data_IF_719294072166
#
_entry.id   IF_719294072166
#
_cell.length_a   1.000
_cell.length_b   1.000
_cell.length_c   1.000
_cell.angle_alpha   90.00
_cell.angle_beta   90.00
_cell.angle_gamma   90.00
#
_symmetry.space_group_name_H-M   'P 1'
#
loop_
_entity.id
_entity.type
_entity.pdbx_description
1 polymer ?
#
# COMPACT_ATOMS: atom_id res chain seq x y z
N UNK A 1 -22.04 -1.77 -12.59
CA UNK A 1 -21.33 -0.59 -12.80
C UNK A 1 -19.93 -0.49 -12.93
N UNK A 2 -19.22 -1.18 -13.75
CA UNK A 2 -17.97 -1.08 -13.03
C UNK A 2 -16.94 0.34 -12.91
N UNK A 3 -16.38 0.00 -12.13
CA UNK A 3 -15.53 0.84 -11.26
C UNK A 3 -13.41 1.00 -12.01
N UNK A 4 -13.14 1.27 -12.67
CA UNK A 4 -12.07 1.76 -13.07
C UNK A 4 -10.94 2.08 -12.43
N UNK A 5 -11.10 2.49 -10.97
CA UNK A 5 -10.51 3.38 -10.25
C UNK A 5 -9.85 2.19 -9.04
N UNK A 6 -8.76 1.50 -9.48
CA UNK A 6 -8.37 0.47 -8.56
C UNK A 6 -6.85 0.21 -8.60
N UNK A 7 -5.56 -0.12 -7.77
CA UNK A 7 -4.49 -0.67 -7.53
C UNK A 7 -4.16 -1.91 -7.06
N UNK A 8 -2.76 -1.82 -7.90
CA UNK A 8 -2.40 -3.59 -7.19
C UNK A 8 -1.02 -3.37 -7.12
N UNK A 9 0.19 -3.15 -5.69
CA UNK A 9 1.41 -3.08 -5.84
C UNK A 9 1.92 -3.74 -4.47
N UNK A 10 3.14 -4.32 -4.59
CA UNK A 10 4.00 -4.73 -4.15
C UNK A 10 5.05 -3.83 -3.40
N UNK A 11 5.53 -4.16 -2.18
CA UNK A 11 6.43 -3.18 -1.85
C UNK A 11 6.64 -4.17 -0.06
N UNK A 12 8.01 -3.04 0.53
CA UNK A 12 8.43 -3.64 1.69
C UNK A 12 7.34 -2.07 2.59
N UNK A 13 7.35 -2.92 3.70
CA UNK A 13 7.02 -2.25 4.91
C UNK A 13 8.07 -1.31 5.06
N UNK A 14 7.71 -0.11 5.49
CA UNK A 14 8.74 0.62 5.74
C UNK A 14 8.95 0.96 6.73
N UNK A 15 8.11 1.22 7.62
CA UNK A 15 7.98 1.13 9.19
C UNK A 15 6.79 0.92 9.67
N UNK A 16 6.72 0.13 10.90
CA UNK A 16 5.15 -0.44 11.56
C UNK A 16 4.15 0.47 11.66
N UNK A 17 3.17 0.03 11.20
CA UNK A 17 1.84 0.67 10.80
C UNK A 17 1.36 1.41 12.01
N UNK A 18 1.11 2.28 12.12
CA UNK A 18 0.60 3.09 12.97
C UNK A 18 -1.27 3.33 13.15
N UNK A 19 -1.71 2.31 14.58
CA UNK A 19 -2.83 1.82 13.80
C UNK A 19 -3.81 2.80 15.73
N UNK A 20 -4.90 3.41 14.56
CA UNK A 20 -5.67 3.56 15.64
C UNK A 20 -7.10 2.89 15.60
N UNK A 21 -7.51 2.81 16.78
CA UNK A 21 -8.91 2.03 17.35
C UNK A 21 -10.34 3.26 17.55
N UNK A 22 -10.81 3.03 16.75
CA UNK A 22 -12.40 3.68 16.41
C UNK A 22 -13.46 2.79 17.31
N UNK A 23 -14.95 3.37 17.86
CA UNK A 23 -15.88 2.39 18.35
C UNK A 23 -16.12 1.31 17.64
N UNK A 24 -16.24 0.90 16.68
CA UNK A 24 -16.62 -0.01 15.56
C UNK A 24 -15.85 -0.86 14.84
N UNK A 25 -14.83 0.32 14.43
CA UNK A 25 -13.35 0.02 13.25
C UNK A 25 -12.05 0.59 13.49
N UNK A 26 -10.95 -0.11 12.98
CA UNK A 26 -9.72 0.63 13.75
C UNK A 26 -9.30 0.96 11.97
N UNK A 27 -8.07 2.21 12.10
CA UNK A 27 -7.52 2.25 10.85
C UNK A 27 -5.79 2.10 10.87
N UNK A 28 -5.47 1.12 10.19
CA UNK A 28 -4.04 1.23 10.04
C UNK A 28 -3.69 1.64 9.05
N UNK A 29 -2.29 2.76 9.50
CA UNK A 29 -1.51 3.78 8.15
C UNK A 29 0.23 3.48 8.19
N UNK A 30 0.41 3.25 6.97
CA UNK A 30 1.44 2.34 6.77
C UNK A 30 2.17 3.20 5.88
N UNK A 31 3.83 3.40 5.43
CA UNK A 31 4.28 3.77 4.35
C UNK A 31 4.91 2.38 3.83
N UNK A 32 4.89 2.44 2.44
CA UNK A 32 5.22 0.81 1.43
C UNK A 32 6.26 1.49 0.61
N UNK A 33 7.60 0.95 1.04
CA UNK A 33 8.43 1.32 -0.09
C UNK A 33 8.27 0.51 -1.29
N UNK A 34 7.98 1.61 -2.50
CA UNK A 34 7.29 0.29 -3.89
C UNK A 34 8.75 0.85 -4.66
N UNK A 35 9.54 -0.05 -5.23
CA UNK A 35 10.83 0.30 -6.37
C UNK A 35 10.48 0.50 -7.42
N UNK A 36 11.16 0.44 -8.78
CA UNK A 36 11.23 -0.31 -10.00
C UNK A 36 12.50 0.84 -10.81
N UNK A 37 12.53 -0.95 -11.38
CA UNK A 37 13.97 -0.40 -11.83
C UNK A 37 13.72 0.35 -13.23
N UNK A 38 14.18 1.05 -13.77
CA UNK A 38 14.09 2.03 -14.90
C UNK A 38 15.00 1.76 -15.43
N UNK A 39 15.04 1.95 -17.28
CA UNK A 39 16.32 1.21 -17.98
C UNK A 39 16.43 3.11 -18.80
N UNK A 40 17.02 4.08 -18.40
CA UNK A 40 17.46 4.99 -19.39
C UNK A 40 18.78 5.24 -19.50
N UNK A 41 18.56 5.48 -21.11
CA UNK A 41 20.08 5.74 -22.22
C UNK A 41 21.27 4.21 -21.71
N UNK A 42 20.75 3.09 -21.60
CA UNK A 42 21.13 2.06 -21.88
C UNK A 42 21.85 1.50 -20.26
N UNK A 43 21.62 2.98 -19.27
CA UNK A 43 21.68 2.52 -18.20
C UNK A 43 20.38 2.05 -16.84
N UNK A 44 19.95 0.63 -16.38
CA UNK A 44 19.54 0.42 -15.26
C UNK A 44 19.50 1.55 -14.25
N UNK A 45 18.52 2.28 -13.89
CA UNK A 45 18.25 3.25 -12.76
C UNK A 45 17.20 2.49 -11.80
N UNK A 46 17.92 2.28 -10.58
CA UNK A 46 16.10 2.03 -9.73
C UNK A 46 16.06 3.56 -9.17
N UNK A 47 14.58 3.47 -9.08
CA UNK A 47 13.80 4.79 -8.26
C UNK A 47 12.88 3.72 -7.39
N UNK A 48 13.11 4.53 -5.99
CA UNK A 48 11.81 3.78 -4.84
C UNK A 48 11.15 5.27 -4.67
N UNK A 49 9.93 5.67 -4.05
CA UNK A 49 9.24 6.36 -3.34
C UNK A 49 8.59 5.32 -2.39
N UNK A 50 8.04 5.98 -1.07
CA UNK A 50 7.53 5.54 0.36
C UNK A 50 6.02 5.81 -0.23
N UNK A 51 4.83 5.04 -0.40
CA UNK A 51 3.30 5.51 -0.51
C UNK A 51 2.41 5.27 0.52
N UNK A 52 2.11 6.07 1.31
CA UNK A 52 1.16 6.09 2.07
C UNK A 52 -0.35 5.72 1.96
N UNK A 53 -0.24 4.45 2.79
CA UNK A 53 -1.66 3.47 2.30
C UNK A 53 -2.39 3.54 3.67
N UNK A 54 -3.83 3.56 4.03
CA UNK A 54 -4.49 3.14 4.81
C UNK A 54 -5.26 1.99 4.48
N UNK A 55 -5.60 1.46 5.38
CA UNK A 55 -6.49 -0.02 5.68
C UNK A 55 -7.61 0.12 6.80
N UNK A 56 -8.74 0.00 6.30
CA UNK A 56 -9.96 0.43 7.51
C UNK A 56 -10.33 -1.22 8.07
N UNK A 57 -10.34 -1.93 8.92
CA UNK A 57 -11.19 -2.72 9.34
C UNK A 57 -11.94 -2.79 10.55
N UNK A 58 -12.99 -3.61 10.93
CA UNK A 58 -13.85 -3.76 11.59
C UNK A 58 -12.59 -4.11 12.75
N UNK A 59 -12.94 -3.72 14.24
CA UNK A 59 -12.42 -4.35 15.15
C UNK A 59 -12.30 -5.52 15.47
N UNK A 60 -13.49 -6.35 15.17
CA UNK A 60 -13.25 -7.65 15.07
C UNK A 60 -12.43 -8.00 14.00
N UNK A 61 -11.83 -7.88 12.81
CA UNK A 61 -11.39 -8.54 11.71
C UNK A 61 -10.33 -7.77 11.35
N UNK A 62 -9.08 -7.52 12.48
CA UNK A 62 -7.94 -6.72 12.47
C UNK A 62 -6.89 -7.70 11.79
N UNK A 63 -6.85 -8.77 11.60
CA UNK A 63 -5.97 -9.92 11.90
C UNK A 63 -4.64 -9.14 11.11
N UNK A 64 -5.49 -8.56 9.67
CA UNK A 64 -4.37 -8.06 8.13
C UNK A 64 -3.26 -7.04 9.10
N UNK A 65 -3.77 -6.63 10.12
CA UNK A 65 -2.62 -5.66 10.29
C UNK A 65 -1.16 -6.07 11.16
N UNK A 66 -1.58 -7.55 11.43
CA UNK A 66 0.12 -8.34 11.58
C UNK A 66 0.91 -8.31 10.68
N UNK A 67 0.49 -8.51 9.29
CA UNK A 67 1.19 -8.04 8.51
C UNK A 67 2.21 -7.05 7.78
N UNK A 68 1.47 -5.78 9.21
CA UNK A 68 1.68 -4.55 8.55
C UNK A 68 3.15 -3.97 9.44
N UNK A 69 3.78 -4.70 9.58
CA UNK A 69 5.78 -4.67 10.27
C UNK A 69 6.55 -4.03 9.29
N UNK A 70 7.59 -3.88 9.85
CA UNK A 70 8.24 -3.12 9.16
C UNK A 70 9.30 -4.38 8.71
N UNK A 71 9.80 -4.48 7.70
CA UNK A 71 10.54 -5.58 6.67
C UNK A 71 9.53 -6.49 5.64
N UNK A 72 8.28 -7.01 6.74
CA UNK A 72 7.31 -7.41 5.98
C UNK A 72 7.25 -7.11 4.20
N UNK A 73 7.37 -7.78 3.33
CA UNK A 73 6.93 -7.30 2.14
C UNK A 73 5.40 -7.92 1.81
N UNK A 74 4.85 -7.30 1.20
CA UNK A 74 3.25 -7.57 1.11
C UNK A 74 2.63 -6.92 -0.30
N UNK A 75 1.68 -7.55 -0.73
CA UNK A 75 0.71 -6.90 -1.90
C UNK A 75 -0.40 -6.74 -1.58
N UNK A 76 -0.75 -5.34 -2.04
CA UNK A 76 -1.80 -4.02 -1.28
C UNK A 76 -2.57 -4.54 -2.75
N UNK A 77 -3.88 -4.37 -2.48
CA UNK A 77 -5.09 -4.31 -3.53
C UNK A 77 -5.85 -3.47 -3.19
N UNK A 78 -6.40 -2.24 -4.23
CA UNK A 78 -7.35 -1.41 -3.35
C UNK A 78 -7.69 -0.09 -4.10
N UNK A 79 -8.20 1.28 -4.20
CA UNK A 79 -8.32 1.88 -4.95
C UNK A 79 -8.26 2.95 -4.38
N UNK A 80 -8.21 4.35 -5.08
CA UNK A 80 -7.93 5.90 -5.11
C UNK A 80 -9.00 6.35 -4.39
N UNK A 81 -8.82 7.04 -3.44
CA UNK A 81 -10.05 7.43 -2.68
C UNK A 81 -9.70 9.52 -2.51
N UNK A 82 -10.65 9.89 -3.26
CA UNK A 82 -10.30 11.64 -3.16
C UNK A 82 -11.03 11.51 -1.90
N UNK A 83 -10.17 12.54 -1.15
CA UNK A 83 -10.42 13.29 0.03
C UNK A 83 -10.14 15.03 0.01
N UNK A 84 -11.29 16.13 0.11
CA UNK A 84 -11.58 17.22 0.39
C UNK A 84 -11.47 16.95 1.76
N UNK A 85 -11.09 18.42 2.05
CA UNK A 85 -11.26 19.40 3.54
C UNK A 85 -10.88 20.60 3.38
N UNK A 86 -11.48 21.40 4.42
CA UNK A 86 -11.48 22.97 4.37
C UNK A 86 -10.58 23.49 5.53
N UNK A 87 -9.65 24.15 5.46
CA UNK A 87 -8.68 24.39 6.61
C UNK A 87 -9.24 25.68 7.30
N UNK A 88 -8.63 26.10 8.28
CA UNK A 88 -9.41 27.53 9.04
C UNK A 88 -9.67 28.91 8.27
N UNK A 89 -8.69 28.99 7.30
CA UNK A 89 -8.86 30.08 6.23
C UNK A 89 -10.46 29.64 5.07
N UNK A 90 -11.03 28.92 5.13
CA UNK A 90 -11.68 28.62 4.34
C UNK A 90 -11.47 27.86 2.82
N UNK A 91 -10.23 27.84 2.69
CA UNK A 91 -9.61 27.31 1.29
C UNK A 91 -9.55 25.50 1.74
N UNK A 92 -9.94 25.51 0.39
CA UNK A 92 -10.09 24.20 0.41
C UNK A 92 -9.27 23.49 -0.28
N UNK A 93 -8.66 21.65 0.03
CA UNK A 93 -7.72 21.32 -0.18
C UNK A 93 -8.21 19.88 -0.28
N UNK A 94 -7.36 18.95 -1.29
CA UNK A 94 -7.72 18.00 -1.81
C UNK A 94 -6.46 16.88 -1.93
N UNK A 95 -6.69 15.82 -1.25
CA UNK A 95 -5.78 15.04 -1.98
C UNK A 95 -5.91 13.60 -1.76
N UNK A 96 -5.64 12.85 -2.21
CA UNK A 96 -6.01 10.76 -2.70
C UNK A 96 -5.38 9.94 -1.41
N UNK A 97 -6.11 9.30 -1.33
CA UNK A 97 -5.63 8.42 -0.18
C UNK A 97 -5.59 7.12 -0.74
N UNK A 98 -4.63 6.46 -0.63
CA UNK A 98 -4.63 5.02 -1.47
C UNK A 98 -5.26 4.12 -0.14
N UNK A 99 -5.97 3.28 -0.42
CA UNK A 99 -6.99 2.83 0.45
C UNK A 99 -7.03 1.13 -0.27
N UNK A 100 -6.39 0.78 1.10
CA UNK A 100 -6.22 -1.14 1.21
C UNK A 100 -7.34 -1.57 0.98
N UNK A 101 -7.97 -2.55 0.24
CA UNK A 101 -9.06 -3.60 0.32
C UNK A 101 -8.46 -5.06 0.73
N UNK A 102 -7.29 -5.23 0.56
CA UNK A 102 -6.48 -6.60 0.85
C UNK A 102 -4.91 -6.38 0.88
N UNK A 103 -4.66 -6.88 1.61
CA UNK A 103 -3.25 -7.11 1.83
C UNK A 103 -3.26 -8.55 1.90
N UNK A 104 -1.99 -9.00 1.51
CA UNK A 104 -1.24 -10.50 1.68
C UNK A 104 0.11 -10.76 1.53
N UNK A 105 0.57 -11.37 2.21
CA UNK A 105 2.27 -11.69 2.33
C UNK A 105 2.60 -12.24 0.73
N UNK A 106 3.78 -11.63 0.51
CA UNK A 106 4.68 -12.17 -0.53
C UNK A 106 5.74 -12.82 0.01
N UNK A 107 5.84 -13.98 -0.24
CA UNK A 107 6.97 -15.04 -0.08
C UNK A 107 8.36 -14.67 -0.91
N UNK A 108 9.07 -14.47 -0.36
CA UNK A 108 10.43 -14.08 -1.61
C UNK A 108 10.83 -15.12 -1.84
N UNK A 109 10.32 -16.30 -1.56
CA UNK A 109 10.73 -18.15 -2.25
C UNK A 109 10.19 -18.22 -3.37
N UNK A 110 8.65 -17.96 -3.03
CA UNK A 110 7.74 -18.53 -3.66
C UNK A 110 7.53 -17.37 -5.07
N UNK A 111 8.26 -16.33 -4.81
CA UNK A 111 8.34 -14.99 -6.09
C UNK A 111 9.42 -15.97 -6.79
N UNK A 112 10.53 -16.06 -6.32
CA UNK A 112 11.83 -16.18 -6.80
C UNK A 112 11.38 -17.73 -7.89
N UNK A 113 11.02 -18.54 -7.15
CA UNK A 113 10.50 -19.65 -7.80
C UNK A 113 9.31 -19.14 -9.37
N UNK A 114 8.51 -18.73 -9.41
CA UNK A 114 7.46 -17.86 -10.22
C UNK A 114 8.82 -17.12 -11.14
N UNK A 115 9.42 -16.10 -10.42
CA UNK A 115 10.36 -15.26 -11.64
C UNK A 115 11.06 -16.34 -12.58
N UNK A 116 11.70 -17.23 -11.96
CA UNK A 116 12.92 -18.33 -12.35
C UNK A 116 11.43 -18.96 -13.67
N UNK A 117 10.75 -19.48 -13.32
CA UNK A 117 9.66 -20.36 -14.24
C UNK A 117 9.39 -19.45 -15.51
N UNK A 118 9.04 -18.20 -15.12
CA UNK A 118 8.64 -17.08 -16.09
C UNK A 118 10.17 -16.76 -17.17
N UNK A 119 11.53 -16.92 -16.25
CA UNK A 119 12.80 -16.91 -17.27
C UNK A 119 13.09 -17.44 -18.49
N UNK A 120 12.05 -18.84 -18.27
CA UNK A 120 12.81 -19.90 -19.36
C UNK A 120 11.99 -19.25 -20.49
#
# INVERSE_FOLDING_TARGET
>A
MQNNNNFQISGFIAQDAQIRQFTTASVARFPLSVARTEKLEGEDKRVSALMRIECWRKNSSTTDFELLAKGNRVLVSGFFKPEEWTDKNGVKHNHIVMLAKSIETVDDKAEDKKTKKEGK
#
